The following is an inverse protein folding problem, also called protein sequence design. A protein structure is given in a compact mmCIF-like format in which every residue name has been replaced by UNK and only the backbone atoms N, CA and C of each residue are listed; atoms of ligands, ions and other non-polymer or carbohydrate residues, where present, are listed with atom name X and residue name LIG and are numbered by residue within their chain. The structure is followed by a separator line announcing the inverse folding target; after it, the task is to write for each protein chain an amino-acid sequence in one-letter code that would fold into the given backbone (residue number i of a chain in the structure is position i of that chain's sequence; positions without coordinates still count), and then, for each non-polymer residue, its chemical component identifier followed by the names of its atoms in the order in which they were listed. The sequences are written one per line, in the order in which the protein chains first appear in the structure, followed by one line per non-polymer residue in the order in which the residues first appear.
data_IF_031368893922
#
_entry.id   IF_031368893922
#
_cell.length_a   1.000
_cell.length_b   1.000
_cell.length_c   1.000
_cell.angle_alpha   90.00
_cell.angle_beta   90.00
_cell.angle_gamma   90.00
#
_symmetry.space_group_name_H-M   'P 1'
#
loop_
_entity.id
_entity.type
_entity.pdbx_description
1 polymer ?
#
# COMPACT_ATOMS: atom_id res chain seq x y z
N UNK A 1 -70.80 -19.33 6.61
CA UNK A 1 -70.19 -18.44 5.67
C UNK A 1 -69.10 -17.85 6.46
N UNK A 2 -67.83 -18.49 6.05
CA UNK A 2 -66.25 -18.00 6.35
C UNK A 2 -65.49 -16.99 5.97
N UNK A 3 -65.32 -16.12 6.65
CA UNK A 3 -65.11 -14.92 6.00
C UNK A 3 -63.19 -15.02 5.83
N UNK A 4 -62.58 -15.49 5.09
CA UNK A 4 -61.09 -15.33 4.86
C UNK A 4 -60.72 -13.87 4.74
N UNK A 5 -59.94 -13.67 5.46
CA UNK A 5 -59.12 -12.14 5.43
C UNK A 5 -57.73 -12.43 4.81
N UNK A 6 -57.55 -12.29 3.32
CA UNK A 6 -56.58 -12.13 2.57
C UNK A 6 -55.37 -11.29 3.19
N UNK A 7 -54.43 -11.06 4.05
CA UNK A 7 -53.77 -10.09 4.41
C UNK A 7 -52.48 -10.13 3.45
N UNK A 8 -52.99 -9.06 2.39
CA UNK A 8 -51.42 -8.72 1.31
C UNK A 8 -50.71 -8.33 2.35
N UNK A 9 -49.58 -8.63 2.70
CA UNK A 9 -48.02 -8.31 2.97
C UNK A 9 -48.18 -7.20 1.81
N UNK A 10 -48.35 -6.01 1.69
CA UNK A 10 -47.34 -4.97 1.01
C UNK A 10 -45.94 -4.68 1.67
N UNK A 11 -45.45 -5.83 1.25
CA UNK A 11 -43.63 -4.82 1.02
C UNK A 11 -43.48 -4.17 0.42
N UNK A 12 -42.83 -3.07 1.66
CA UNK A 12 -42.47 -2.14 0.73
C UNK A 12 -41.18 -2.00 0.61
N UNK A 13 -40.87 -3.11 -0.78
CA UNK A 13 -38.94 -3.34 -0.94
C UNK A 13 -38.97 -1.76 -1.96
N UNK A 14 -38.73 -0.79 -1.79
CA UNK A 14 -37.97 0.11 -2.59
C UNK A 14 -38.28 -0.16 -3.97
N UNK A 15 -38.52 0.24 -4.92
CA UNK A 15 -38.21 0.15 -6.32
C UNK A 15 -37.03 0.66 -7.00
N UNK A 16 -36.37 -0.92 -7.23
CA UNK A 16 -35.02 -0.14 -8.15
C UNK A 16 -35.02 0.91 -9.09
N UNK A 17 -34.05 1.96 -9.13
CA UNK A 17 -34.24 2.94 -9.70
C UNK A 17 -33.68 2.75 -11.48
N UNK A 18 -33.24 1.59 -11.21
CA UNK A 18 -31.79 1.04 -12.50
C UNK A 18 -32.44 0.67 -13.08
N UNK A 19 -32.84 0.28 -14.32
CA UNK A 19 -33.18 -0.21 -15.70
C UNK A 19 -32.63 -0.54 -16.99
N UNK A 20 -32.57 -1.56 -17.54
CA UNK A 20 -31.79 -1.86 -18.98
C UNK A 20 -32.27 -0.93 -20.07
N UNK A 21 -33.30 -0.78 -19.96
CA UNK A 21 -34.25 0.58 -20.78
C UNK A 21 -33.51 1.40 -20.65
N UNK A 22 -32.88 2.14 -19.74
CA UNK A 22 -32.74 3.37 -19.50
C UNK A 22 -31.38 3.48 -18.85
N UNK A 23 -30.52 3.05 -19.46
CA UNK A 23 -29.38 3.08 -18.71
C UNK A 23 -28.55 4.08 -18.00
N UNK A 24 -28.00 3.84 -16.90
CA UNK A 24 -27.12 5.09 -16.16
C UNK A 24 -26.02 4.83 -16.70
N UNK A 25 -24.97 5.89 -17.11
CA UNK A 25 -23.84 6.03 -16.87
C UNK A 25 -22.80 6.52 -15.82
N UNK A 26 -21.70 5.80 -15.27
CA UNK A 26 -21.20 6.37 -14.01
C UNK A 26 -19.71 6.68 -14.87
N UNK A 27 -19.02 7.88 -14.88
CA UNK A 27 -17.43 7.94 -14.78
C UNK A 27 -16.88 7.45 -13.80
N UNK A 28 -15.10 7.25 -14.20
CA UNK A 28 -14.60 6.11 -13.09
C UNK A 28 -13.24 6.47 -13.52
N UNK A 29 -12.61 7.56 -12.31
CA UNK A 29 -11.07 7.41 -12.11
C UNK A 29 -10.30 6.35 -11.20
N UNK A 30 -9.72 6.18 -11.90
CA UNK A 30 -8.75 4.72 -10.88
C UNK A 30 -7.26 4.76 -10.79
N UNK A 31 -6.32 4.67 -9.78
CA UNK A 31 -4.91 4.73 -9.78
C UNK A 31 -4.39 3.09 -10.52
N UNK A 32 -4.82 2.39 -10.99
CA UNK A 32 -4.62 1.08 -11.67
C UNK A 32 -3.98 1.02 -13.12
N UNK A 33 -4.64 2.25 -13.95
CA UNK A 33 -4.38 2.47 -15.07
C UNK A 33 -2.53 2.06 -15.75
N UNK A 34 -1.52 2.59 -14.87
CA UNK A 34 -0.61 2.17 -14.97
C UNK A 34 -0.49 0.68 -15.24
N UNK A 35 -0.90 0.05 -14.45
CA UNK A 35 0.02 -1.22 -14.20
C UNK A 35 -0.31 -2.15 -15.50
N UNK A 36 0.07 -3.17 -15.91
CA UNK A 36 0.53 -4.06 -17.16
C UNK A 36 -0.82 -4.38 -17.15
N UNK A 37 -1.54 -4.37 -18.68
CA UNK A 37 -2.66 -5.34 -19.03
C UNK A 37 -3.67 -3.94 -18.65
N UNK A 38 -3.83 -3.29 -17.54
CA UNK A 38 -4.80 -2.96 -16.47
C UNK A 38 -5.81 -3.42 -16.01
N UNK A 39 -5.74 -4.20 -15.12
CA UNK A 39 -6.70 -5.29 -14.55
C UNK A 39 -7.67 -4.93 -14.02
N UNK A 40 -8.13 -3.61 -13.47
CA UNK A 40 -9.28 -2.76 -13.05
C UNK A 40 -9.86 -2.59 -14.50
N UNK A 41 -9.58 -1.91 -15.56
CA UNK A 41 -9.87 -1.82 -16.63
C UNK A 41 -10.56 -3.30 -16.86
N UNK A 42 -9.84 -4.43 -17.19
CA UNK A 42 -10.63 -5.72 -17.34
C UNK A 42 -11.77 -5.85 -16.71
N UNK A 43 -11.70 -5.73 -15.49
CA UNK A 43 -12.91 -5.77 -14.46
C UNK A 43 -14.41 -5.30 -14.79
N UNK A 44 -13.79 -3.86 -15.01
CA UNK A 44 -15.11 -2.71 -15.52
C UNK A 44 -15.73 -3.33 -17.01
N UNK A 45 -14.39 -3.47 -18.04
CA UNK A 45 -15.53 -4.15 -19.56
C UNK A 45 -16.20 -5.56 -18.80
N UNK A 46 -15.55 -6.39 -17.94
CA UNK A 46 -16.36 -7.57 -17.45
C UNK A 46 -17.95 -7.04 -17.21
N UNK A 47 -17.99 -6.52 -15.88
CA UNK A 47 -19.01 -5.66 -15.23
C UNK A 47 -20.38 -5.15 -16.17
N UNK A 48 -19.35 -4.55 -17.64
CA UNK A 48 -20.40 -3.48 -18.16
C UNK A 48 -20.97 -4.34 -19.79
N UNK A 49 -20.56 -6.00 -19.89
CA UNK A 49 -21.08 -6.95 -20.46
C UNK A 49 -21.47 -7.65 -19.65
N UNK A 50 -21.96 -8.00 -18.34
CA UNK A 50 -22.55 -8.80 -17.44
C UNK A 50 -23.07 -8.25 -16.25
N UNK A 51 -23.61 -7.91 -15.29
CA UNK A 51 -24.26 -7.51 -14.34
C UNK A 51 -24.74 -6.17 -14.54
N UNK A 52 -24.00 -5.07 -15.01
CA UNK A 52 -23.78 -3.76 -15.15
C UNK A 52 -24.93 -3.91 -16.62
N UNK A 53 -24.61 -4.45 -17.54
CA UNK A 53 -25.58 -4.80 -19.16
C UNK A 53 -27.18 -5.03 -18.57
N UNK A 54 -27.34 -6.08 -17.67
CA UNK A 54 -28.56 -6.62 -16.86
C UNK A 54 -29.08 -5.87 -16.36
N UNK A 55 -28.52 -4.79 -15.50
CA UNK A 55 -29.32 -3.89 -14.32
C UNK A 55 -29.82 -2.69 -15.04
N UNK A 56 -28.79 -1.82 -16.25
CA UNK A 56 -28.61 -0.84 -16.78
C UNK A 56 -28.02 -0.31 -16.15
N UNK A 57 -26.78 -0.30 -15.66
CA UNK A 57 -25.33 0.14 -15.39
C UNK A 57 -24.80 0.28 -16.65
N UNK A 58 -23.62 1.37 -16.76
CA UNK A 58 -22.24 1.37 -17.53
C UNK A 58 -21.14 2.19 -16.94
N UNK A 59 -19.81 1.68 -16.92
CA UNK A 59 -18.90 2.25 -16.02
C UNK A 59 -18.05 2.79 -17.09
N UNK A 60 -17.73 3.82 -17.04
CA UNK A 60 -16.82 4.68 -18.45
C UNK A 60 -15.43 4.79 -17.45
N UNK A 61 -13.97 4.12 -17.40
CA UNK A 61 -12.85 4.41 -17.12
C UNK A 61 -12.61 5.76 -18.19
N UNK A 62 -12.20 6.73 -17.31
CA UNK A 62 -10.99 7.89 -17.84
C UNK A 62 -9.49 7.65 -16.91
N UNK A 63 -8.41 7.45 -17.90
CA UNK A 63 -7.18 7.33 -17.64
C UNK A 63 -6.94 8.58 -17.26
N UNK A 64 -6.32 8.44 -16.21
CA UNK A 64 -4.99 9.45 -15.89
C UNK A 64 -3.85 9.51 -15.75
N UNK A 65 -3.04 10.22 -16.10
CA UNK A 65 -1.49 10.47 -16.20
C UNK A 65 -0.78 9.81 -15.26
N UNK A 66 -1.12 10.28 -14.07
CA UNK A 66 -0.19 9.13 -12.49
C UNK A 66 -1.46 9.17 -11.42
N UNK A 67 -0.83 8.12 -11.12
CA UNK A 67 -2.27 7.41 -9.91
C UNK A 67 -2.00 8.48 -8.49
N UNK A 68 -0.85 8.70 -8.16
CA UNK A 68 -0.07 9.47 -7.57
C UNK A 68 -0.77 11.10 -7.18
N UNK A 69 -1.26 11.29 -8.18
CA UNK A 69 -1.49 12.81 -8.37
C UNK A 69 -3.22 12.75 -8.60
N UNK A 70 -3.69 11.66 -8.52
CA UNK A 70 -5.41 11.55 -8.44
C UNK A 70 -6.12 12.61 -7.11
N UNK A 71 -5.83 12.67 -6.08
CA UNK A 71 -5.92 13.52 -5.07
C UNK A 71 -6.42 14.62 -5.33
N UNK A 72 -5.10 15.50 -5.84
CA UNK A 72 -4.51 16.33 -6.94
C UNK A 72 -5.69 16.81 -7.81
N UNK A 73 -5.49 16.09 -8.97
CA UNK A 73 -6.98 15.99 -9.62
C UNK A 73 -7.94 16.36 -9.36
N UNK A 74 -8.47 15.21 -8.59
CA UNK A 74 -10.14 15.34 -7.89
C UNK A 74 -10.15 17.11 -7.01
N UNK A 75 -9.22 17.80 -6.52
CA UNK A 75 -9.17 18.86 -5.76
C UNK A 75 -9.17 20.06 -6.98
N UNK A 76 -8.83 19.74 -8.29
CA UNK A 76 -8.53 20.77 -9.13
C UNK A 76 -10.05 20.65 -9.45
N UNK A 77 -11.00 19.89 -9.58
CA UNK A 77 -11.96 19.75 -10.36
C UNK A 77 -12.72 20.48 -9.55
N UNK A 78 -12.90 20.75 -8.32
CA UNK A 78 -13.70 21.51 -7.30
C UNK A 78 -13.78 23.15 -8.10
N UNK A 79 -12.50 23.23 -8.58
CA UNK A 79 -12.57 24.68 -9.02
C UNK A 79 -13.00 25.04 -10.36
N UNK A 80 -12.66 26.17 -11.06
CA UNK A 80 -13.22 26.06 -12.63
C UNK A 80 -11.98 25.83 -13.22
N UNK A 81 -12.34 24.52 -13.41
CA UNK A 81 -11.62 23.55 -14.35
C UNK A 81 -12.73 23.21 -15.27
N UNK A 82 -12.20 22.95 -16.36
CA UNK A 82 -13.51 21.89 -17.52
C UNK A 82 -13.39 20.78 -17.45
N UNK A 83 -12.97 19.91 -16.60
CA UNK A 83 -12.93 19.00 -16.39
C UNK A 83 -13.86 18.49 -15.18
N UNK A 84 -15.07 17.93 -15.73
CA UNK A 84 -15.77 17.04 -14.53
C UNK A 84 -15.37 15.86 -13.68
N UNK A 85 -16.26 16.49 -12.12
CA UNK A 85 -15.96 15.32 -10.75
C UNK A 85 -16.38 14.12 -12.06
N UNK A 86 -15.40 12.82 -11.20
CA UNK A 86 -15.82 11.72 -11.78
C UNK A 86 -17.38 11.34 -10.84
N UNK A 87 -18.25 10.81 -10.85
CA UNK A 87 -19.00 9.36 -10.56
C UNK A 87 -18.72 8.81 -9.45
N UNK A 88 -17.49 8.33 -9.58
CA UNK A 88 -16.59 6.97 -8.84
C UNK A 88 -15.08 7.05 -9.03
N UNK A 89 -14.35 7.41 -8.07
CA UNK A 89 -13.09 7.39 -8.10
C UNK A 89 -11.83 6.89 -6.82
N UNK A 90 -10.68 6.45 -7.05
CA UNK A 90 -9.85 5.51 -5.89
C UNK A 90 -9.38 6.71 -5.54
N UNK A 91 -9.18 6.60 -3.92
CA UNK A 91 -8.27 7.86 -3.26
C UNK A 91 -7.84 7.41 -1.69
N UNK A 92 -6.98 7.94 -1.38
CA UNK A 92 -6.57 7.57 -0.27
C UNK A 92 -7.58 8.73 1.00
N UNK A 93 -8.11 8.71 2.38
CA UNK A 93 -8.38 8.77 3.03
C UNK A 93 -8.52 10.28 2.86
N UNK A 94 -7.16 10.75 2.94
CA UNK A 94 -7.06 12.19 3.30
C UNK A 94 -7.26 12.96 2.02
N UNK A 95 -7.38 12.44 0.96
CA UNK A 95 -7.71 13.21 -0.16
C UNK A 95 -9.47 13.31 0.01
N UNK A 96 -10.08 11.85 0.22
CA UNK A 96 -11.38 11.89 0.68
C UNK A 96 -12.42 12.85 1.40
N UNK A 97 -11.55 13.40 2.98
CA UNK A 97 -11.49 14.37 3.68
C UNK A 97 -11.91 15.78 3.31
N UNK A 98 -10.05 15.94 2.33
CA UNK A 98 -10.14 17.46 1.63
C UNK A 98 -11.24 17.58 0.31
N UNK A 99 -11.91 16.83 0.15
CA UNK A 99 -12.71 16.90 -1.17
C UNK A 99 -14.30 17.35 -0.41
N UNK A 100 -14.00 17.14 0.84
CA UNK A 100 -15.31 17.60 1.85
C UNK A 100 -16.20 15.91 1.86
N UNK A 101 -16.67 15.62 3.11
CA UNK A 101 -17.37 14.75 3.45
C UNK A 101 -19.04 14.32 3.44
N UNK A 102 -19.37 15.53 2.74
CA UNK A 102 -20.43 15.93 2.91
C UNK A 102 -21.06 15.65 1.26
N UNK A 103 -19.67 15.25 0.33
CA UNK A 103 -20.03 15.62 -1.20
C UNK A 103 -19.74 14.26 -1.37
N UNK A 104 -19.40 12.93 -0.62
CA UNK A 104 -19.23 11.93 -1.31
C UNK A 104 -20.66 10.69 -0.25
N UNK A 105 -20.59 9.74 -1.08
CA UNK A 105 -21.56 8.62 -0.38
C UNK A 105 -20.62 8.10 0.61
N UNK A 106 -21.75 7.80 2.13
CA UNK A 106 -21.37 7.08 3.07
C UNK A 106 -21.43 5.34 2.33
N UNK A 107 -20.47 5.10 2.42
CA UNK A 107 -20.90 3.26 2.36
C UNK A 107 -21.74 2.56 3.18
N UNK A 108 -21.94 3.33 4.55
CA UNK A 108 -22.62 2.59 5.60
C UNK A 108 -24.04 3.02 4.84
N UNK A 109 -24.57 3.22 4.53
CA UNK A 109 -25.95 3.50 3.68
C UNK A 109 -26.34 2.57 2.45
N UNK A 110 -25.17 1.62 2.05
CA UNK A 110 -24.93 1.49 1.09
C UNK A 110 -24.62 -0.55 1.33
N UNK A 111 -23.84 -0.55 2.25
CA UNK A 111 -23.18 -1.86 3.23
C UNK A 111 -23.87 -2.15 4.19
N UNK A 112 -24.99 -3.51 4.84
CA UNK A 112 -25.16 -3.39 6.20
C UNK A 112 -24.13 -3.92 6.45
N UNK A 113 -24.33 -3.79 8.35
CA UNK A 113 -23.05 -4.54 9.53
C UNK A 113 -22.82 -5.64 8.82
N UNK A 114 -23.78 -6.61 8.41
CA UNK A 114 -23.83 -7.62 8.06
C UNK A 114 -22.85 -7.68 7.04
N UNK A 115 -22.54 -7.33 5.76
CA UNK A 115 -21.82 -7.24 4.55
C UNK A 115 -20.67 -6.44 5.26
N UNK A 116 -20.81 -5.67 5.62
CA UNK A 116 -19.24 -4.80 6.09
C UNK A 116 -18.68 -6.07 7.16
N UNK A 117 -19.47 -6.98 7.92
CA UNK A 117 -18.54 -7.97 8.71
C UNK A 117 -18.04 -9.51 7.85
N UNK A 118 -18.16 -8.85 6.76
CA UNK A 118 -17.42 -10.04 5.77
C UNK A 118 -16.09 -9.14 5.23
N UNK A 119 -15.58 -8.39 5.34
CA UNK A 119 -14.27 -7.52 5.23
C UNK A 119 -13.30 -7.39 6.65
N UNK A 120 -12.05 -7.34 6.03
CA UNK A 120 -11.17 -7.01 7.11
C UNK A 120 -10.92 -5.82 7.75
N UNK A 121 -11.85 -5.69 9.36
CA UNK A 121 -11.98 -4.77 10.09
C UNK A 121 -11.46 -3.35 10.25
N UNK A 122 -9.45 -4.15 10.53
CA UNK A 122 -9.20 -2.92 10.14
C UNK A 122 -8.58 -1.90 8.76
N UNK A 123 -8.96 -2.72 7.65
CA UNK A 123 -9.54 -1.99 6.01
C UNK A 123 -10.43 -1.48 5.81
N UNK A 124 -11.69 -1.52 6.56
CA UNK A 124 -12.66 -0.68 6.47
C UNK A 124 -12.39 0.68 7.15
N UNK A 125 -12.00 0.53 8.81
CA UNK A 125 -11.48 1.09 9.79
C UNK A 125 -10.73 2.69 8.83
N UNK A 126 -9.77 2.24 8.04
CA UNK A 126 -9.04 2.78 7.45
C UNK A 126 -10.00 4.17 6.39
N UNK A 127 -11.09 3.23 5.45
CA UNK A 127 -11.52 4.11 5.17
C UNK A 127 -13.05 5.13 5.53
N UNK A 128 -13.05 5.15 6.90
CA UNK A 128 -13.78 5.89 8.27
C UNK A 128 -12.92 7.74 8.17
N UNK A 129 -14.26 8.10 8.28
CA UNK A 129 -13.90 9.11 8.63
C UNK A 129 -14.19 9.95 10.16
N UNK A 130 -14.00 10.96 10.73
CA UNK A 130 -13.76 11.09 11.84
C UNK A 130 -15.06 11.02 13.11
N UNK A 131 -16.16 11.35 11.72
CA UNK A 131 -17.28 11.37 12.23
C UNK A 131 -18.29 9.88 12.20
N UNK A 132 -17.67 8.66 11.79
CA UNK A 132 -17.81 7.56 11.28
C UNK A 132 -18.39 7.35 10.43
N UNK A 133 -18.32 7.97 9.27
CA UNK A 133 -18.80 8.01 8.08
C UNK A 133 -17.74 7.05 7.61
N UNK A 134 -18.19 5.99 6.28
CA UNK A 134 -17.52 5.23 5.76
C UNK A 134 -17.29 5.62 4.76
N UNK A 135 -16.19 6.84 4.42
CA UNK A 135 -16.30 7.69 2.41
C UNK A 135 -15.06 6.70 1.55
N UNK A 136 -14.34 5.60 1.85
CA UNK A 136 -13.26 4.82 1.22
C UNK A 136 -13.42 3.38 1.50
N UNK A 137 -14.25 3.22 0.56
CA UNK A 137 -14.68 1.52 0.85
C UNK A 137 -13.27 0.56 0.09
N UNK A 138 -12.72 -0.56 1.30
CA UNK A 138 -12.22 -1.34 0.66
C UNK A 138 -12.00 -1.59 -0.43
N UNK A 139 -10.92 -1.77 -1.85
CA UNK A 139 -10.58 -2.63 -3.00
C UNK A 139 -9.35 -3.88 -2.55
N UNK A 140 -8.51 -2.95 -2.76
CA UNK A 140 -7.22 -3.75 -2.64
C UNK A 140 -6.25 -3.14 -0.94
N UNK A 141 -5.44 -3.68 -0.57
CA UNK A 141 -4.66 -3.44 0.30
C UNK A 141 -3.06 -3.90 0.12
N UNK A 142 -2.50 -2.98 0.14
CA UNK A 142 -0.83 -3.18 0.23
C UNK A 142 0.12 -2.98 1.28
N UNK A 143 0.80 -4.02 1.72
CA UNK A 143 1.81 -3.74 2.84
C UNK A 143 3.15 -3.19 2.43
N UNK A 144 4.05 -3.22 3.22
CA UNK A 144 5.72 -3.03 2.94
C UNK A 144 5.95 -4.74 3.38
N UNK A 145 7.22 -5.03 2.72
CA UNK A 145 7.47 -6.50 2.95
C UNK A 145 9.13 -6.52 2.33
N UNK A 146 9.98 -7.22 2.77
CA UNK A 146 11.30 -7.61 2.35
C UNK A 146 11.51 -8.23 0.97
N UNK A 147 11.64 -8.02 -0.81
CA UNK A 147 12.27 -8.70 -1.62
C UNK A 147 13.71 -8.71 -1.94
N UNK A 148 13.95 -10.19 -2.42
CA UNK A 148 15.26 -10.08 -2.14
C UNK A 148 15.63 -10.51 -3.47
N UNK A 149 17.26 -10.88 -4.08
CA UNK A 149 17.42 -11.18 -5.39
C UNK A 149 17.67 -12.71 -4.62
N UNK A 150 17.10 -13.98 -4.41
CA UNK A 150 17.81 -14.77 -3.82
C UNK A 150 19.02 -15.56 -4.07
N UNK A 151 19.09 -15.58 -5.53
CA UNK A 151 20.16 -16.30 -5.56
C UNK A 151 21.43 -15.30 -5.54
N UNK A 152 21.48 -13.92 -5.30
CA UNK A 152 22.61 -13.30 -4.72
C UNK A 152 22.60 -13.74 -3.53
N UNK A 153 21.59 -13.59 -2.54
CA UNK A 153 21.33 -14.17 -1.03
C UNK A 153 21.91 -15.57 -0.93
N UNK A 154 21.65 -16.52 -1.59
CA UNK A 154 22.08 -17.56 -1.86
C UNK A 154 24.24 -17.57 -0.94
N UNK A 155 24.38 -16.55 -2.48
CA UNK A 155 26.05 -16.89 -2.22
C UNK A 155 26.38 -15.75 -1.17
N UNK A 156 25.63 -14.92 -0.72
CA UNK A 156 26.23 -14.39 1.14
C UNK A 156 25.57 -14.93 1.74
N UNK A 157 24.50 -15.59 1.68
CA UNK A 157 24.63 -16.83 2.82
C UNK A 157 25.42 -18.01 3.14
N UNK A 158 25.52 -18.38 2.23
CA UNK A 158 26.82 -20.17 2.20
C UNK A 158 28.06 -19.13 2.57
N UNK A 159 28.67 -17.85 2.16
CA UNK A 159 29.59 -17.66 2.87
C UNK A 159 29.97 -16.64 4.35
N UNK A 160 28.69 -16.01 4.91
CA UNK A 160 28.42 -15.34 5.93
C UNK A 160 27.71 -16.23 6.88
N UNK A 161 26.98 -17.25 6.72
CA UNK A 161 25.89 -18.07 7.72
C UNK A 161 24.71 -17.52 7.68
N UNK A 162 24.57 -16.26 7.14
CA UNK A 162 23.17 -16.02 7.22
C UNK A 162 22.19 -15.61 6.56
N UNK A 163 21.03 -16.03 7.43
CA UNK A 163 19.65 -16.98 6.82
C UNK A 163 18.51 -16.00 6.66
N UNK A 164 17.54 -16.49 6.19
CA UNK A 164 16.37 -15.84 6.25
C UNK A 164 15.75 -15.45 7.23
N UNK A 165 15.70 -16.19 8.28
CA UNK A 165 15.12 -16.14 9.82
C UNK A 165 16.30 -15.49 10.24
N UNK A 166 17.15 -14.51 10.07
CA UNK A 166 18.28 -13.44 10.49
C UNK A 166 17.29 -12.28 10.22
N UNK A 167 16.81 -12.10 9.42
CA UNK A 167 16.02 -11.32 8.63
C UNK A 167 14.81 -10.60 9.04
N UNK A 168 13.95 -11.48 9.91
CA UNK A 168 12.36 -11.54 10.57
C UNK A 168 12.77 -10.29 11.99
N UNK A 169 13.66 -9.95 12.43
CA UNK A 169 13.90 -8.40 13.36
C UNK A 169 14.91 -7.67 12.91
N UNK A 170 14.35 -6.33 13.14
CA UNK A 170 15.17 -4.85 12.79
C UNK A 170 16.46 -5.13 13.18
N UNK A 171 17.04 -5.56 14.04
CA UNK A 171 18.61 -5.66 14.73
C UNK A 171 19.20 -7.09 13.82
N UNK A 172 18.28 -7.83 13.60
CA UNK A 172 19.13 -9.37 12.25
C UNK A 172 19.02 -8.82 10.91
N UNK A 173 18.28 -7.47 10.78
CA UNK A 173 18.05 -6.62 9.25
C UNK A 173 19.31 -6.08 9.38
N UNK A 174 19.82 -5.17 9.87
CA UNK A 174 20.93 -4.33 10.03
C UNK A 174 21.67 -5.20 10.99
N UNK A 175 21.97 -6.45 11.29
CA UNK A 175 23.48 -6.49 11.15
C UNK A 175 23.78 -7.14 9.88
N UNK A 176 22.45 -8.13 9.33
CA UNK A 176 22.86 -8.94 7.90
C UNK A 176 23.03 -7.51 6.58
N UNK A 177 22.70 -6.35 6.60
CA UNK A 177 22.88 -5.56 6.10
C UNK A 177 24.45 -4.78 6.02
N UNK A 178 24.72 -4.96 7.62
CA UNK A 178 26.55 -4.68 8.01
C UNK A 178 27.51 -6.07 7.21
N UNK A 179 27.13 -6.86 7.48
CA UNK A 179 27.59 -8.07 6.92
C UNK A 179 27.55 -8.46 5.53
N UNK A 180 26.15 -8.58 4.46
CA UNK A 180 26.65 -7.46 3.49
C UNK A 180 27.56 -6.35 2.85
N UNK A 181 27.27 -5.76 3.26
CA UNK A 181 28.50 -4.62 3.09
C UNK A 181 29.75 -4.81 3.18
N UNK A 182 30.36 -5.87 4.13
CA UNK A 182 32.06 -6.25 4.98
C UNK A 182 31.95 -7.16 3.50
N UNK A 183 30.90 -8.24 3.11
CA UNK A 183 31.07 -8.83 2.21
C UNK A 183 31.37 -8.85 0.79
N UNK A 184 30.88 -7.66 0.42
CA UNK A 184 31.02 -6.74 -0.97
C UNK A 184 32.19 -5.68 -0.79
N UNK A 185 32.79 -5.86 0.48
CA UNK A 185 33.82 -4.68 0.33
C UNK A 185 33.63 -3.70 0.03
N UNK A 186 32.59 -3.25 0.67
CA UNK A 186 32.05 -2.13 1.24
C UNK A 186 31.50 -1.23 -0.28
N UNK A 187 30.96 -2.25 -1.12
CA UNK A 187 30.46 -1.62 -2.70
C UNK A 187 29.33 -1.31 -2.97
N UNK A 188 28.74 -2.34 -2.16
CA UNK A 188 27.29 -2.70 -2.43
C UNK A 188 25.96 -2.43 -1.03
N UNK A 189 25.03 -2.07 -0.95
CA UNK A 189 24.23 -1.45 -0.38
C UNK A 189 23.39 -2.83 0.46
N UNK A 190 22.93 -3.20 1.26
CA UNK A 190 22.09 -4.67 1.19
C UNK A 190 20.55 -4.01 0.62
N UNK A 191 20.39 -3.20 1.23
CA UNK A 191 18.38 -2.87 0.43
C UNK A 191 18.49 -1.65 0.12
N UNK A 192 17.21 -1.40 -0.30
CA UNK A 192 16.88 -0.03 -1.13
C UNK A 192 15.67 0.30 -0.32
N UNK A 193 15.47 1.39 0.49
CA UNK A 193 13.95 1.55 1.14
C UNK A 193 12.88 2.28 0.41
N UNK A 194 11.74 1.71 -0.19
CA UNK A 194 10.98 2.92 -0.59
C UNK A 194 10.34 4.09 0.10
N UNK A 195 9.93 3.60 1.64
CA UNK A 195 9.12 4.42 2.40
C UNK A 195 9.89 4.25 3.63
N UNK A 196 11.58 4.22 4.38
CA UNK A 196 11.75 4.20 5.57
C UNK A 196 11.19 4.70 6.95
N UNK A 197 10.90 6.19 6.83
CA UNK A 197 9.77 6.71 7.70
C UNK A 197 8.97 5.76 8.36
N UNK A 198 7.96 4.79 7.35
CA UNK A 198 6.89 3.89 8.01
C UNK A 198 7.65 2.68 8.38
N UNK A 199 8.89 2.30 8.32
CA UNK A 199 9.54 1.21 8.83
C UNK A 199 9.82 1.66 10.53
N UNK A 200 9.88 2.71 10.32
CA UNK A 200 10.29 3.59 11.38
C UNK A 200 9.70 3.76 12.72
N UNK A 201 8.58 4.49 12.04
CA UNK A 201 7.54 4.14 12.73
C UNK A 201 6.71 3.40 13.81
N UNK A 202 6.65 2.01 12.75
CA UNK A 202 6.57 0.55 13.22
C UNK A 202 7.44 -0.09 14.16
N UNK A 203 8.87 0.43 13.90
CA UNK A 203 9.70 -0.03 15.21
C UNK A 203 9.60 0.97 16.04
N UNK A 204 9.42 1.93 15.79
CA UNK A 204 8.62 2.93 17.42
C UNK A 204 7.67 2.32 18.03
N UNK A 205 6.32 2.30 17.61
CA UNK A 205 5.38 1.60 18.33
C UNK A 205 5.55 0.39 18.76
N UNK A 206 6.44 -0.45 18.11
CA UNK A 206 6.82 -1.98 18.39
C UNK A 206 7.97 -1.68 19.66
N UNK A 207 8.43 -0.80 19.88
CA UNK A 207 9.13 -0.43 21.36
C UNK A 207 8.47 0.32 22.49
N UNK A 208 7.08 1.04 22.08
CA UNK A 208 6.09 1.12 23.17
C UNK A 208 6.09 2.89 22.83
N UNK A 209 6.41 3.48 21.83
CA UNK A 209 6.05 4.33 21.36
C UNK A 209 4.60 4.92 21.57
N UNK A 210 3.57 5.77 22.38
CA UNK A 210 2.35 5.20 22.51
C UNK A 210 2.33 6.35 21.19
N UNK A 211 2.69 7.50 21.83
CA UNK A 211 2.56 8.81 20.61
C UNK A 211 3.66 9.80 19.93
N UNK A 212 3.67 9.66 19.10
CA UNK A 212 4.53 10.69 17.99
C UNK A 212 4.54 11.36 16.87
N UNK A 213 3.09 11.76 16.91
CA UNK A 213 2.76 12.86 16.58
C UNK A 213 2.46 14.42 17.61
N UNK A 214 2.73 15.55 16.46
CA UNK A 214 2.18 16.59 16.95
C UNK A 214 1.19 16.58 16.44
N UNK A 215 -0.25 18.08 17.54
CA UNK A 215 -1.53 18.13 16.99
C UNK A 215 -1.43 18.92 15.57
N UNK A 216 -0.25 19.65 14.94
CA UNK A 216 -0.44 19.80 14.26
C UNK A 216 -0.24 19.14 12.88
N UNK A 217 0.20 17.50 13.09
CA UNK A 217 0.28 16.57 12.22
C UNK A 217 1.61 16.49 11.11
N UNK A 218 2.53 16.56 12.58
CA UNK A 218 4.01 16.10 11.92
C UNK A 218 4.27 15.37 13.38
N UNK A 219 5.84 15.15 13.39
CA UNK A 219 6.53 14.02 13.92
C UNK A 219 7.08 15.14 15.23
N UNK A 220 6.48 14.65 17.02
CA UNK A 220 6.88 14.80 18.14
C UNK A 220 8.67 14.36 18.51
N UNK A 221 9.73 15.11 17.90
CA UNK A 221 11.17 15.41 17.86
C UNK A 221 11.50 15.23 18.86
N UNK A 222 10.72 15.47 20.21
CA UNK A 222 11.12 15.40 21.55
C UNK A 222 10.80 13.59 22.12
N UNK A 223 10.22 13.15 21.42
CA UNK A 223 9.80 11.82 21.70
C UNK A 223 11.01 10.96 21.44
N UNK A 224 11.46 10.26 22.48
CA UNK A 224 13.01 9.96 22.69
C UNK A 224 12.91 8.11 21.97
N UNK A 225 11.76 7.58 22.06
CA UNK A 225 11.61 6.01 21.16
C UNK A 225 11.97 6.26 19.80
N UNK A 226 11.10 7.39 19.11
CA UNK A 226 10.99 7.47 18.12
C UNK A 226 12.56 8.34 17.50
N UNK A 227 13.00 8.91 18.47
CA UNK A 227 14.36 9.53 18.20
C UNK A 227 15.55 7.95 17.91
N UNK A 228 15.42 7.14 18.96
CA UNK A 228 16.19 5.87 18.54
C UNK A 228 15.97 4.92 17.63
N UNK A 229 14.58 4.96 17.60
CA UNK A 229 13.94 4.06 16.09
C UNK A 229 14.99 4.84 14.64
N UNK A 230 14.40 6.37 14.76
CA UNK A 230 15.30 6.49 13.40
C UNK A 230 16.77 6.70 13.91
N UNK A 231 17.78 6.18 14.90
CA UNK A 231 18.78 6.38 15.18
C UNK A 231 19.48 5.46 14.78
N UNK A 232 18.97 4.03 14.77
CA UNK A 232 19.09 2.96 13.93
C UNK A 232 19.20 2.97 12.55
N UNK A 233 17.91 3.33 11.66
CA UNK A 233 18.22 3.47 10.46
C UNK A 233 18.77 4.42 10.43
N UNK A 234 19.40 5.59 10.77
CA UNK A 234 19.99 6.51 10.45
C UNK A 234 21.56 5.63 9.96
N UNK A 235 22.14 5.54 11.41
CA UNK A 235 23.50 4.60 11.29
C UNK A 235 23.57 3.46 10.12
N UNK A 236 22.53 3.10 9.95
CA UNK A 236 22.59 2.02 8.80
C UNK A 236 23.05 2.71 7.20
N UNK A 237 22.08 3.80 7.16
CA UNK A 237 22.08 4.74 6.30
C UNK A 237 23.62 5.42 5.96
N UNK A 238 24.15 6.12 7.17
CA UNK A 238 25.64 6.49 7.03
C UNK A 238 26.84 5.75 7.24
N UNK A 239 26.48 4.47 7.09
CA UNK A 239 27.33 3.66 7.17
C UNK A 239 27.80 3.02 5.27
N UNK A 240 26.40 3.37 4.70
CA UNK A 240 26.21 2.47 3.73
C UNK A 240 25.42 1.31 3.19
N UNK A 241 25.44 0.96 4.81
CA UNK A 241 24.49 -0.50 4.58
C UNK A 241 23.07 -0.82 4.10
N UNK A 242 22.43 0.44 3.72
CA UNK A 242 21.05 0.80 3.51
C UNK A 242 20.95 1.73 2.26
N UNK A 243 20.09 2.26 1.43
CA UNK A 243 19.94 3.41 1.36
C UNK A 243 18.52 3.63 1.03
N UNK A 244 18.24 5.44 0.95
CA UNK A 244 16.33 5.42 0.46
C UNK A 244 16.78 5.03 -1.42
N UNK A 245 15.78 4.44 -1.89
CA UNK A 245 15.63 4.21 -2.97
C UNK A 245 15.17 5.87 -3.22
N UNK A 246 16.21 5.51 -5.25
CA UNK A 246 15.91 6.82 -5.92
C UNK A 246 14.21 7.09 -6.70
N UNK A 247 13.42 6.11 -7.35
CA UNK A 247 12.22 6.16 -7.49
C UNK A 247 11.50 4.96 -6.93
N UNK A 248 12.24 3.62 -7.18
CA UNK A 248 11.67 2.02 -6.49
C UNK A 248 12.73 1.14 -6.42
N UNK A 249 12.80 0.42 -5.26
CA UNK A 249 13.34 -0.22 -5.16
C UNK A 249 14.03 -1.58 -5.78
N UNK A 250 12.83 -1.83 -6.48
CA UNK A 250 12.73 -3.06 -7.65
C UNK A 250 13.29 -2.69 -8.57
N UNK A 251 13.93 -1.49 -9.32
CA UNK A 251 14.99 -1.40 -10.03
C UNK A 251 16.18 -1.61 -9.76
N UNK A 252 16.27 -0.96 -8.58
CA UNK A 252 17.90 -1.45 -7.39
C UNK A 252 18.31 -2.64 -7.63
N UNK A 253 17.60 -3.38 -6.94
CA UNK A 253 17.36 -5.22 -7.02
C UNK A 253 17.56 -5.74 -8.71
N UNK A 254 16.90 -5.31 -9.53
CA UNK A 254 16.91 -6.00 -11.03
C UNK A 254 18.41 -5.15 -11.59
N UNK A 255 18.47 -4.26 -11.12
CA UNK A 255 19.89 -3.13 -11.51
C UNK A 255 21.33 -4.34 -10.77
N UNK A 256 20.80 -5.39 -9.67
CA UNK A 256 21.85 -5.52 -8.85
C UNK A 256 22.67 -4.62 -8.25
N UNK A 257 22.10 -3.12 -8.11
CA UNK A 257 23.14 -2.04 -7.17
C UNK A 257 22.55 -2.47 -5.64
N UNK A 258 21.80 -3.33 -5.32
CA UNK A 258 20.90 -3.45 -3.98
C UNK A 258 20.31 -4.99 -3.95
N UNK A 259 21.13 -6.05 -2.91
CA UNK A 259 20.28 -6.94 -2.83
C UNK A 259 19.12 -7.45 -3.09
N UNK A 260 18.42 -6.26 -1.86
CA UNK A 260 17.06 -6.37 -1.59
C UNK A 260 16.09 -5.27 -1.35
N UNK A 261 14.94 -4.99 -2.06
CA UNK A 261 14.11 -3.93 -1.79
C UNK A 261 13.11 -3.80 -0.68
N UNK A 262 13.05 -2.87 0.19
CA UNK A 262 12.02 -2.82 1.19
C UNK A 262 11.01 -2.20 0.49
N UNK A 263 9.81 -2.36 0.31
CA UNK A 263 8.67 -1.71 -0.36
C UNK A 263 7.46 -2.54 -0.24
N UNK A 264 6.60 -1.77 -0.97
CA UNK A 264 5.30 -2.22 -1.33
C UNK A 264 5.17 -3.77 -1.41
N UNK A 265 4.06 -4.45 -1.44
CA UNK A 265 3.91 -5.78 -2.21
C UNK A 265 3.58 -5.79 -3.41
N UNK A 266 2.67 -4.58 -4.04
CA UNK A 266 2.36 -4.22 -5.44
C UNK A 266 3.52 -4.15 -6.21
N UNK A 267 4.56 -3.64 -5.59
CA UNK A 267 6.14 -4.10 -6.53
C UNK A 267 6.33 -5.02 -7.25
N UNK A 268 5.63 -5.95 -6.55
CA UNK A 268 5.96 -7.45 -7.64
C UNK A 268 5.49 -7.36 -8.79
N UNK A 269 4.73 -6.74 -9.41
CA UNK A 269 4.15 -6.35 -10.53
C UNK A 269 5.17 -5.85 -12.02
N UNK A 270 6.41 -5.17 -11.30
CA UNK A 270 7.74 -4.70 -11.36
C UNK A 270 8.76 -5.23 -11.60
N UNK A 271 8.87 -6.63 -10.89
CA UNK A 271 10.23 -7.27 -10.88
C UNK A 271 9.59 -8.48 -11.79
N UNK A 272 11.27 -9.02 -11.95
CA UNK A 272 11.62 -9.92 -13.55
C UNK A 272 12.36 -10.93 -12.91
N UNK A 273 12.74 -11.81 -13.80
CA UNK A 273 13.01 -13.49 -12.92
C UNK A 273 14.71 -12.98 -13.19
N UNK A 274 15.36 -11.72 -13.59
CA UNK A 274 16.47 -11.42 -14.14
C UNK A 274 17.20 -10.39 -13.50
N UNK A 275 18.59 -10.37 -13.10
CA UNK A 275 19.07 -9.06 -12.45
C UNK A 275 19.87 -8.81 -13.85
N UNK A 276 20.29 -7.10 -14.18
CA UNK A 276 20.95 -6.99 -15.31
C UNK A 276 21.56 -6.32 -14.73
N UNK A 277 23.09 -6.23 -14.13
CA UNK A 277 24.58 -5.37 -14.15
C UNK A 277 24.80 -4.34 -14.64
N UNK A 278 25.66 -3.03 -14.48
CA UNK A 278 25.55 -1.76 -14.71
C UNK A 278 26.54 -2.66 -16.28
N UNK A 279 27.49 -3.71 -16.23
CA UNK A 279 28.47 -3.66 -17.43
C UNK A 279 27.81 -4.89 -18.37
N UNK A 280 26.48 -5.06 -18.17
CA UNK A 280 25.90 -5.96 -19.20
C UNK A 280 25.55 -7.11 -19.13
N UNK A 281 26.19 -7.50 -18.12
CA UNK A 281 25.93 -8.77 -17.20
C UNK A 281 24.46 -8.97 -16.94
N UNK A 282 24.12 -10.42 -17.27
CA UNK A 282 22.47 -10.89 -16.64
C UNK A 282 22.49 -11.88 -16.13
N UNK A 283 22.36 -12.27 -15.06
CA UNK A 283 21.88 -13.74 -14.34
C UNK A 283 20.23 -14.03 -14.13
N UNK A 284 20.00 -14.88 -14.27
CA UNK A 284 18.57 -15.59 -13.13
C UNK A 284 18.62 -14.75 -12.21
N UNK A 285 17.32 -14.76 -11.36
CA UNK A 285 17.14 -13.87 -9.93
C UNK A 285 15.60 -14.77 -9.57
N UNK A 286 16.14 -15.45 -8.45
CA UNK A 286 14.96 -16.39 -7.43
C UNK A 286 14.62 -15.17 -6.68
N UNK A 287 13.28 -14.66 -7.57
CA UNK A 287 12.72 -13.59 -5.99
C UNK A 287 12.12 -14.49 -4.93
N UNK A 288 12.73 -13.81 -4.16
CA UNK A 288 12.43 -14.47 -2.11
C UNK A 288 11.31 -12.85 -1.84
N UNK A 289 10.78 -13.48 -1.18
CA UNK A 289 9.70 -12.41 -0.23
C UNK A 289 9.84 -13.10 0.96
N UNK A 290 10.18 -12.05 1.87
CA UNK A 290 9.67 -12.26 3.71
C UNK A 290 9.28 -11.14 4.24
N UNK A 291 8.04 -11.26 5.09
CA UNK A 291 7.54 -10.53 5.98
C UNK A 291 8.44 -9.09 6.28
N UNK A 292 7.77 -8.13 6.71
CA UNK A 292 8.66 -6.76 7.03
C UNK A 292 9.30 -7.38 8.63
N UNK A 293 10.48 -7.16 8.67
CA UNK A 293 11.15 -7.28 10.06
C UNK A 293 10.21 -6.19 11.09
N UNK A 294 10.47 -7.00 12.46
CA UNK A 294 9.67 -6.45 13.49
C UNK A 294 10.36 -6.56 14.89
N UNK A 295 10.46 -5.96 16.16
CA UNK A 295 10.96 -5.48 16.91
C UNK A 295 11.36 -7.29 17.57
N UNK A 296 12.14 -7.57 17.94
CA UNK A 296 12.24 -8.95 18.75
C UNK A 296 11.55 -8.95 20.11
N UNK A 297 10.43 -9.78 20.18
CA UNK A 297 9.33 -10.18 21.07
C UNK A 297 8.35 -8.93 21.38
N UNK A 298 8.15 -8.16 20.56
CA UNK A 298 6.87 -7.31 20.60
C UNK A 298 5.37 -8.08 19.81
N UNK A 299 4.85 -7.15 19.30
CA UNK A 299 3.33 -7.94 18.78
C UNK A 299 3.72 -6.72 17.18
N UNK A 300 4.07 -7.91 16.36
CA UNK A 300 4.21 -7.43 15.38
C UNK A 300 3.16 -6.00 14.55
N UNK A 301 3.77 -5.36 13.66
CA UNK A 301 2.74 -4.49 13.08
C UNK A 301 3.24 -4.48 11.62
N UNK A 302 2.18 -4.48 10.99
CA UNK A 302 2.00 -4.09 9.21
C UNK A 302 1.66 -2.24 8.78
N UNK A 303 2.43 -2.17 7.52
CA UNK A 303 1.74 -0.97 7.28
C UNK A 303 0.49 -1.28 6.51
N UNK A 304 -0.48 -0.64 6.16
CA UNK A 304 -1.68 -0.55 4.89
C UNK A 304 -1.70 0.32 4.46
N UNK A 305 -1.58 0.34 3.14
CA UNK A 305 -1.65 1.28 2.37
C UNK A 305 -2.80 1.04 0.93
N UNK A 306 -2.72 1.91 0.36
CA UNK A 306 -3.51 1.60 -0.69
C UNK A 306 -5.02 2.60 -0.94
N UNK A 307 -5.45 2.58 -2.35
CA UNK A 307 -6.80 3.49 -2.23
C UNK A 307 -8.08 2.62 -1.90
N UNK A 308 -9.44 3.13 -1.73
CA UNK A 308 -10.61 2.43 -1.52
C UNK A 308 -11.43 3.23 -2.74
N UNK A 309 -12.30 2.61 -3.29
CA UNK A 309 -13.45 3.28 -3.90
C UNK A 309 -13.97 4.68 -3.14
N UNK A 310 -14.29 5.54 -3.79
CA UNK A 310 -15.18 6.58 -3.52
C UNK A 310 -16.35 7.01 -4.73
N UNK A 311 -17.19 7.28 -3.87
CA UNK A 311 -18.69 7.99 -4.94
C UNK A 311 -19.14 9.61 -4.67
N UNK A 312 -18.84 9.85 -5.64
CA UNK A 312 -19.43 11.59 -5.51
C UNK A 312 -20.90 11.49 -5.45
N UNK A 313 -21.62 12.48 -4.48
CA UNK A 313 -22.53 12.44 -4.39
C UNK A 313 -23.56 13.45 -5.69
N UNK A 314 -24.14 12.55 -6.36
CA UNK A 314 -25.46 13.18 -7.56
C UNK A 314 -26.59 13.42 -6.77
N UNK A 315 -26.77 11.89 -8.06
CA UNK A 315 -28.38 11.43 -7.99
C UNK A 315 -28.54 9.97 -7.35
N UNK A 316 -29.82 10.02 -6.76
CA UNK A 316 -29.97 8.50 -5.89
C UNK A 316 -29.91 7.16 -7.07
N UNK A 317 -30.30 7.83 -8.28
CA UNK A 317 -30.09 6.67 -9.17
C UNK A 317 -28.37 5.82 -9.41
N UNK A 318 -27.55 7.09 -9.55
CA UNK A 318 -26.04 7.09 -9.52
C UNK A 318 -25.61 6.67 -8.16
N UNK A 319 -26.27 7.00 -7.54
CA UNK A 319 -26.11 6.23 -6.32
C UNK A 319 -25.97 4.49 -5.72
N UNK A 320 -27.67 4.24 -6.39
CA UNK A 320 -27.80 3.03 -6.40
C UNK A 320 -26.68 2.04 -7.53
N UNK A 321 -25.88 2.96 -8.31
CA UNK A 321 -25.61 2.18 -9.34
C UNK A 321 -24.07 2.18 -9.26
N UNK A 322 -23.33 2.98 -8.01
CA UNK A 322 -22.65 2.80 -7.95
C UNK A 322 -22.34 1.88 -6.36
N UNK A 323 -23.37 1.93 -5.85
CA UNK A 323 -23.20 0.72 -5.00
C UNK A 323 -23.76 -0.87 -5.73
N UNK A 324 -24.10 -0.83 -6.74
CA UNK A 324 -23.70 -2.36 -7.73
C UNK A 324 -22.58 -2.38 -7.95
N UNK A 325 -21.70 -1.46 -8.60
CA UNK A 325 -20.68 -1.82 -8.87
C UNK A 325 -19.88 -1.51 -7.65
N UNK A 326 -19.92 -1.62 -6.74
CA UNK A 326 -19.11 -1.87 -5.48
C UNK A 326 -19.21 -3.15 -4.93
N UNK A 327 -20.44 -3.83 -4.74
CA UNK A 327 -20.92 -4.80 -4.51
C UNK A 327 -20.24 -6.00 -4.87
N UNK A 328 -20.39 -5.94 -6.76
CA UNK A 328 -20.45 -6.61 -7.77
C UNK A 328 -18.58 -6.93 -7.88
N UNK A 329 -17.63 -5.39 -7.70
CA UNK A 329 -16.07 -5.21 -7.61
C UNK A 329 -15.81 -6.12 -6.27
N UNK A 330 -16.54 -6.11 -5.05
CA UNK A 330 -16.36 -6.34 -4.26
C UNK A 330 -16.36 -8.11 -4.05
N UNK A 331 -17.03 -8.80 -4.68
CA UNK A 331 -17.35 -9.89 -4.75
C UNK A 331 -15.84 -10.84 -4.20
N UNK A 332 -16.07 -12.28 -3.34
CA UNK A 332 -14.87 -12.74 -2.57
C UNK A 332 -13.57 -13.15 -3.63
N UNK A 333 -14.79 -13.85 -4.74
CA UNK A 333 -13.62 -14.84 -5.79
C UNK A 333 -13.28 -13.43 -6.52
N UNK A 334 -13.60 -12.49 -7.01
CA UNK A 334 -13.51 -11.43 -8.44
C UNK A 334 -12.31 -10.78 -7.19
N UNK A 335 -12.52 -10.29 -6.68
CA UNK A 335 -11.39 -8.95 -5.24
C UNK A 335 -10.42 -10.46 -5.19
N UNK A 336 -10.56 -11.74 -4.83
CA UNK A 336 -9.25 -12.28 -4.59
C UNK A 336 -8.60 -12.14 -6.28
N UNK A 337 -9.24 -13.04 -7.68
CA UNK A 337 -8.41 -13.00 -8.82
C UNK A 337 -7.68 -11.52 -9.31
N UNK A 338 -8.49 -10.21 -8.67
CA UNK A 338 -7.79 -8.83 -8.53
C UNK A 338 -6.88 -8.75 -8.11
N UNK A 339 -7.00 -9.17 -6.62
CA UNK A 339 -5.32 -8.59 -6.09
C UNK A 339 -4.17 -9.74 -6.49
N UNK A 340 -4.67 -11.27 -6.64
CA UNK A 340 -3.52 -12.09 -6.75
C UNK A 340 -2.26 -11.82 -8.10
N UNK A 341 -3.70 -11.20 -9.02
CA UNK A 341 -3.05 -10.51 -10.30
C UNK A 341 -2.43 -9.03 -10.30
N UNK A 342 -2.14 -8.77 -8.85
CA UNK A 342 -1.85 -7.21 -8.48
C UNK A 342 -1.06 -7.32 -7.64
N UNK A 343 -0.49 -8.18 -6.90
CA UNK A 343 0.06 -8.60 -5.47
C UNK A 343 -0.25 -7.64 -4.35
N UNK A 344 -1.28 -6.90 -4.34
CA UNK A 344 -2.25 -6.29 -3.38
C UNK A 344 -2.95 -7.78 -2.32
N UNK A 345 -3.38 -7.14 -0.81
CA UNK A 345 -4.07 -7.70 0.19
C UNK A 345 -5.68 -7.99 -0.58
N UNK A 346 -6.51 -9.07 -0.68
CA UNK A 346 -7.73 -9.51 -0.54
C UNK A 346 -8.29 -8.75 0.85
N UNK A 347 -9.27 -8.18 0.64
CA UNK A 347 -9.95 -7.11 1.18
C UNK A 347 -11.13 -7.96 2.63
N UNK A 348 -11.47 -9.28 1.92
CA UNK A 348 -12.38 -10.00 2.43
C UNK A 348 -12.09 -10.92 3.56
N UNK A 349 -13.03 -10.77 4.65
CA UNK A 349 -12.38 -12.20 5.86
C UNK A 349 -11.86 -13.66 5.20
N UNK A 350 -10.99 -14.26 5.56
CA UNK A 350 -11.31 -15.64 4.89
C UNK A 350 -10.96 -15.72 3.99
N UNK A 351 -10.76 -15.13 2.74
CA UNK A 351 -10.07 -14.79 1.48
C UNK A 351 -8.41 -15.16 0.82
N UNK A 352 -7.85 -14.71 2.40
CA UNK A 352 -6.24 -15.81 2.19
C UNK A 352 -6.14 -17.39 2.93
N UNK A 353 -7.54 -17.94 2.89
CA UNK A 353 -7.54 -19.12 3.18
C UNK A 353 -7.56 -19.59 1.90
N UNK A 354 -7.93 -19.13 0.70
CA UNK A 354 -8.31 -19.37 -0.62
C UNK A 354 -6.94 -19.19 -1.12
N UNK A 355 -6.32 -18.73 -0.57
CA UNK A 355 -4.39 -17.95 -1.94
C UNK A 355 -3.83 -19.58 -1.58
N UNK A 356 -4.24 -20.61 -0.66
CA UNK A 356 -2.98 -21.71 -0.98
C UNK A 356 -3.97 -22.45 -2.55
N UNK A 357 -4.81 -22.59 -2.53
CA UNK A 357 -5.73 -22.68 -3.83
C UNK A 357 -5.33 -22.17 -4.95
N UNK A 358 -4.50 -20.98 -5.35
CA UNK A 358 -4.27 -20.20 -6.37
C UNK A 358 -3.10 -21.07 -6.72
N UNK A 359 -2.92 -21.48 -8.56
CA UNK A 359 -1.63 -21.87 -8.76
C UNK A 359 -0.79 -20.16 -9.33
N UNK A 360 0.03 -20.12 -9.02
CA UNK A 360 0.92 -18.99 -9.60
C UNK A 360 1.70 -19.32 -10.68
N UNK A 361 1.67 -18.83 -11.85
CA UNK A 361 2.83 -19.54 -12.82
C UNK A 361 4.17 -18.97 -12.83
N UNK A 362 3.88 -17.88 -12.20
CA UNK A 362 5.35 -16.95 -11.51
C UNK A 362 5.88 -17.46 -9.93
N UNK A 363 6.98 -18.35 -9.53
CA UNK A 363 7.34 -18.53 -8.04
C UNK A 363 7.37 -17.32 -7.45
N UNK A 364 7.44 -16.32 -7.69
CA UNK A 364 7.35 -14.74 -7.01
C UNK A 364 6.70 -14.14 -6.44
N UNK A 365 5.27 -14.44 -7.14
CA UNK A 365 3.99 -14.52 -6.55
C UNK A 365 3.77 -15.21 -5.67
N UNK A 366 3.98 -16.47 -5.80
CA UNK A 366 4.17 -17.59 -4.81
C UNK A 366 4.60 -17.16 -3.50
N UNK A 367 5.76 -16.82 -3.39
CA UNK A 367 6.62 -16.71 -2.23
C UNK A 367 5.95 -15.45 -1.58
N UNK A 368 5.41 -14.33 -2.45
CA UNK A 368 4.42 -13.10 -2.17
C UNK A 368 3.80 -13.48 -1.26
N UNK A 369 2.95 -14.30 -2.10
CA UNK A 369 1.49 -14.77 -1.12
C UNK A 369 2.02 -15.19 0.33
N UNK A 370 2.70 -16.32 0.05
CA UNK A 370 3.15 -17.12 1.69
C UNK A 370 3.63 -15.96 2.72
N UNK A 371 4.27 -14.96 2.22
CA UNK A 371 4.57 -13.51 3.28
C UNK A 371 3.56 -13.02 3.60
N UNK A 372 2.88 -12.54 3.17
CA UNK A 372 1.37 -11.83 3.05
C UNK A 372 0.47 -12.71 3.45
N UNK A 373 0.07 -14.04 3.62
CA UNK A 373 -0.39 -14.88 4.42
C UNK A 373 0.00 -14.81 6.17
N UNK A 374 1.44 -14.85 6.19
CA UNK A 374 1.89 -14.84 7.35
C UNK A 374 1.46 -13.61 8.21
N UNK A 375 2.07 -12.56 7.41
CA UNK A 375 1.80 -11.12 8.03
C UNK A 375 0.09 -10.92 8.40
N UNK A 376 -0.76 -11.47 7.34
CA UNK A 376 -2.17 -11.04 7.95
C UNK A 376 -2.52 -11.82 9.30
N UNK A 377 -1.97 -13.24 9.25
CA UNK A 377 -2.54 -14.02 10.54
C UNK A 377 -1.57 -13.54 11.59
N UNK A 378 -0.27 -12.87 11.63
CA UNK A 378 0.61 -12.51 12.51
C UNK A 378 0.70 -11.28 12.66
N UNK A 379 0.32 -10.59 11.91
CA UNK A 379 1.03 -8.98 12.33
C UNK A 379 -0.14 -8.31 12.71
N UNK A 380 -0.37 -6.90 13.32
CA UNK A 380 -1.50 -5.82 12.66
C UNK A 380 -1.30 -5.15 12.07
N UNK A 381 -2.72 -4.99 11.32
CA UNK A 381 -2.12 -3.85 10.10
C UNK A 381 -2.65 -1.95 11.24
N UNK A 382 -1.71 -1.30 10.61
CA UNK A 382 -1.19 0.04 11.18
C UNK A 382 -2.09 0.90 10.42
N UNK A 383 -2.86 2.02 10.39
CA UNK A 383 -3.71 3.08 9.23
C UNK A 383 -2.66 3.64 8.85
N UNK A 384 -3.12 4.48 7.49
CA UNK A 384 -2.32 5.32 6.70
C UNK A 384 -2.55 6.86 7.69
N UNK A 385 -1.49 7.31 7.71
CA UNK A 385 -1.56 8.88 7.91
C UNK A 385 -2.21 9.99 7.42
N UNK A 386 -3.34 10.39 8.17
CA UNK A 386 -4.15 11.10 7.32
C UNK A 386 -3.80 13.17 7.45
N UNK A 387 -3.00 13.34 7.88
CA UNK A 387 -2.37 14.57 8.03
C UNK A 387 -1.92 15.35 6.77
N UNK A 388 -2.72 16.14 6.20
CA UNK A 388 -2.28 17.42 5.11
C UNK A 388 -1.24 17.57 5.47
N UNK A 389 -0.18 17.58 3.46
CA UNK A 389 1.09 17.75 3.41
C UNK A 389 1.96 16.68 3.61
N UNK A 390 1.40 15.56 4.41
CA UNK A 390 2.34 14.32 5.29
C UNK A 390 3.13 14.07 3.56
N UNK A 391 2.62 13.66 3.02
CA UNK A 391 3.61 12.76 1.88
C UNK A 391 4.53 13.94 1.41
N UNK A 392 3.91 15.49 1.20
CA UNK A 392 4.81 16.37 0.23
C UNK A 392 6.02 16.41 1.23
N UNK A 393 5.50 16.77 2.91
CA UNK A 393 6.31 16.59 3.84
C UNK A 393 8.29 15.71 3.41
N UNK A 394 7.56 14.27 3.44
CA UNK A 394 8.14 12.55 3.54
C UNK A 394 9.10 12.59 2.01
N UNK A 395 8.38 13.06 1.04
CA UNK A 395 9.12 13.44 -0.30
C UNK A 395 10.12 14.32 -0.43
N UNK A 396 10.05 15.70 0.41
CA UNK A 396 10.99 16.78 0.95
C UNK A 396 12.25 15.81 1.70
N UNK A 397 11.77 14.47 2.85
CA UNK A 397 12.73 14.17 3.36
C UNK A 397 13.57 13.46 2.60
N UNK A 398 12.84 12.36 1.99
CA UNK A 398 13.65 11.58 1.05
C UNK A 398 14.80 12.01 -0.01
N UNK A 399 14.53 13.10 -0.34
CA UNK A 399 15.22 14.10 -1.04
C UNK A 399 16.12 14.55 -0.61
N UNK A 400 16.40 14.78 0.69
CA UNK A 400 17.25 15.22 1.45
C UNK A 400 18.16 14.14 1.77
N UNK A 401 17.62 13.03 2.35
CA UNK A 401 18.05 12.08 2.98
C UNK A 401 18.92 11.43 1.03
N UNK A 402 18.91 11.35 0.07
CA UNK A 402 19.12 10.79 -0.86
C UNK A 402 20.61 11.79 -1.10
N UNK A 403 20.26 13.05 -1.36
CA UNK A 403 21.86 13.43 -1.04
C UNK A 403 22.73 13.48 0.19
N UNK A 404 22.25 13.53 1.42
CA UNK A 404 23.27 12.74 1.81
C UNK A 404 23.97 11.50 2.29
N UNK A 405 22.84 10.64 1.49
CA UNK A 405 23.88 8.72 1.30
C UNK A 405 25.05 9.01 0.32
N UNK A 406 24.63 10.04 -0.75
CA UNK A 406 25.72 9.88 -1.52
C UNK A 406 27.52 10.24 -0.69
N UNK A 407 27.10 10.61 0.42
CA UNK A 407 28.29 11.24 1.13
C UNK A 407 28.83 10.61 2.50
N UNK A 408 27.46 10.56 3.05
CA UNK A 408 27.93 10.05 4.44
C UNK A 408 28.77 8.41 4.69
N UNK A 409 28.41 7.74 3.41
CA UNK A 409 29.37 6.48 3.63
C UNK A 409 30.89 6.52 3.35
N UNK A 410 31.36 7.56 2.85
CA UNK A 410 32.45 8.29 2.35
C UNK A 410 33.37 8.89 3.65
N UNK A 411 32.27 9.55 4.14
CA UNK A 411 32.67 10.33 5.76
C UNK A 411 33.32 9.35 6.68
N UNK A 412 32.14 8.30 7.04
CA UNK A 412 32.35 7.01 7.66
C UNK A 412 33.67 6.29 7.65
N UNK A 413 33.24 5.77 6.18
CA UNK A 413 35.14 4.82 5.84
C UNK A 413 36.40 5.99 6.48
N UNK A 414 36.28 6.96 6.12
CA UNK A 414 37.42 8.25 6.43
C UNK A 414 37.35 8.13 7.90
N UNK A 415 37.00 7.47 8.89
CA UNK A 415 36.95 7.40 10.52
C UNK A 415 35.78 8.64 10.82
N UNK A 416 35.00 9.30 10.37
CA UNK A 416 34.14 10.08 11.11
C UNK A 416 33.29 9.24 11.90
N UNK A 417 32.32 10.00 13.05
CA UNK A 417 31.56 9.44 13.88
C UNK A 417 30.75 9.19 13.38
N UNK A 418 30.31 7.26 13.36
CA UNK A 418 29.16 7.43 12.76
C UNK A 418 27.51 7.90 13.21
N UNK A 419 27.28 8.00 14.76
CA UNK A 419 26.25 8.54 15.90
C UNK A 419 26.10 10.11 15.29
N UNK A 420 27.61 10.61 14.86
CA UNK A 420 27.84 12.21 14.82
C UNK A 420 26.85 12.40 13.28
N UNK A 421 27.06 11.56 12.27
CA UNK A 421 26.84 11.23 10.66
C UNK A 421 25.13 10.90 10.80
N UNK A 422 24.58 10.18 11.65
CA UNK A 422 23.33 9.98 12.42
C UNK A 422 22.56 10.87 13.29
N UNK A 423 23.34 11.29 13.43
CA UNK A 423 22.22 12.97 14.04
C UNK A 423 22.27 14.25 12.99
N UNK A 424 23.20 13.90 11.75
CA UNK A 424 22.67 15.25 10.94
C UNK A 424 21.58 14.57 10.09
N UNK A 425 21.62 13.10 9.87
CA UNK A 425 19.94 12.80 9.33
C UNK A 425 18.76 13.55 10.30
N UNK A 426 18.73 13.19 11.69
CA UNK A 426 18.10 13.66 12.15
C UNK A 426 17.53 14.97 12.22
N UNK A 427 18.94 16.07 12.47
CA UNK A 427 18.86 17.53 11.88
C UNK A 427 18.09 18.15 10.59
N UNK A 428 18.33 16.98 9.45
CA UNK A 428 17.55 17.55 8.35
C UNK A 428 16.15 16.94 8.84
N UNK A 429 15.22 15.91 9.26
CA UNK A 429 14.27 15.61 9.47
C UNK A 429 13.80 16.60 10.28
N UNK A 430 14.03 17.05 11.70
CA UNK A 430 13.80 18.10 12.23
C UNK A 430 13.77 19.32 11.58
N UNK A 431 14.36 19.61 10.57
CA UNK A 431 14.45 21.20 9.23
C UNK A 431 13.21 21.14 8.59
N UNK A 432 12.42 19.73 8.43
CA UNK A 432 11.29 19.78 7.38
C UNK A 432 10.08 20.65 8.69
N UNK A 433 9.18 21.47 7.62
CA UNK A 433 7.95 22.06 8.75
C UNK A 433 7.00 21.92 7.73
#
# INVERSE_FOLDING_TARGET
MAFILIFALTGCGNKSLLSAKEPVELTMWHVYGEQAGSPMDTLVEEFNRTEGKEKGVRVKVTELSSAAKIGGFLLETQGDSAQEMPDLFTCHIGDAIALGEDKLLDWNDYFTEKEQGEFVSGFLADGEADDGKLLVFPLSKSTQLLMLNGTGFARFSEATGVTYDDLSTWEGFYDAAGKFYDWTNGTEPFCAMDYPIRAVELNALEHGAEDFYTEDGWYDFDNAVFKESWMQFARALAQGHIVVSDLYSNTQVMTGEVLSGLGSSAAILYYNDTVTYEDGHSEPMDLQVVPLPMTAGAEPLMTQAGVGLCAYKTTEQKAEAASLFAHWLTEKQRNLDFVTSTGYMPVRNGAFDSIDEVEFADPGYANLYAALKTMQETYTPLAEVRFTDYYSKVHTLYDGLRQMQQELPRRAAAGEDVEALAEETWALFRSIQ
#
